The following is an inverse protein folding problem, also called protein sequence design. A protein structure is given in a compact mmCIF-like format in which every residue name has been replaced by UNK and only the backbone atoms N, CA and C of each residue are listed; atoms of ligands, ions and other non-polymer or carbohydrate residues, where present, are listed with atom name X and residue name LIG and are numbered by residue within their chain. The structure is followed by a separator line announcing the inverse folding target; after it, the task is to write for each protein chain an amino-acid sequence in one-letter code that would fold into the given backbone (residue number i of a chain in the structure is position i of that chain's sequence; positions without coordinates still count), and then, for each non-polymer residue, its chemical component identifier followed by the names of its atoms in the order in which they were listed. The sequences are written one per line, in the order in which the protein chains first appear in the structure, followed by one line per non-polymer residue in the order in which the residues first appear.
data_IF_437483164735
#
_entry.id   IF_437483164735
#
_cell.length_a   1.000
_cell.length_b   1.000
_cell.length_c   1.000
_cell.angle_alpha   90.00
_cell.angle_beta   90.00
_cell.angle_gamma   90.00
#
_symmetry.space_group_name_H-M   'P 1'
#
loop_
_entity.id
_entity.type
_entity.pdbx_description
1 polymer ?
#
# COMPACT_ATOMS: atom_id res chain seq x y z
N UNK A 1 -20.38 23.34 -33.22
CA UNK A 1 -19.67 22.01 -34.03
C UNK A 1 -18.58 21.47 -33.52
N UNK A 2 -18.96 20.90 -32.44
CA UNK A 2 -17.78 20.68 -31.74
C UNK A 2 -16.86 18.95 -32.14
N UNK A 3 -16.15 19.47 -33.88
CA UNK A 3 -15.24 18.52 -34.37
C UNK A 3 -14.59 17.85 -33.20
N UNK A 4 -14.90 16.87 -33.16
CA UNK A 4 -14.13 15.42 -32.81
C UNK A 4 -12.37 15.13 -33.44
N UNK A 5 -11.64 16.25 -33.23
CA UNK A 5 -10.13 15.79 -33.67
C UNK A 5 -9.52 14.41 -33.44
N UNK A 6 -8.91 13.87 -34.29
CA UNK A 6 -7.44 12.50 -34.28
C UNK A 6 -7.05 12.60 -33.28
N UNK A 7 -6.57 13.46 -32.43
CA UNK A 7 -5.92 14.37 -31.23
C UNK A 7 -7.05 13.95 -29.69
N UNK A 8 -8.26 14.51 -30.35
CA UNK A 8 -9.42 13.81 -29.03
C UNK A 8 -9.65 12.54 -29.14
N UNK A 9 -9.62 11.67 -30.17
CA UNK A 9 -9.95 10.57 -30.25
C UNK A 9 -8.78 10.23 -29.33
N UNK A 10 -7.63 9.99 -29.77
CA UNK A 10 -6.56 8.95 -29.12
C UNK A 10 -6.08 9.74 -27.53
N UNK A 11 -6.71 10.77 -27.41
CA UNK A 11 -6.45 11.33 -25.99
C UNK A 11 -7.66 10.44 -25.09
N UNK A 12 -8.77 10.52 -25.37
CA UNK A 12 -9.94 9.60 -24.84
C UNK A 12 -9.67 8.22 -24.83
N UNK A 13 -9.34 7.55 -26.07
CA UNK A 13 -9.08 6.28 -25.82
C UNK A 13 -7.76 5.95 -24.90
N UNK A 14 -7.19 6.77 -24.58
CA UNK A 14 -6.10 6.35 -23.86
C UNK A 14 -6.68 7.32 -22.10
N UNK A 15 -7.25 7.79 -22.12
CA UNK A 15 -7.60 8.41 -20.70
C UNK A 15 -8.53 7.65 -19.70
N UNK A 16 -9.72 6.76 -21.21
CA UNK A 16 -10.99 5.90 -20.44
C UNK A 16 -10.26 5.03 -19.62
N UNK A 17 -9.45 3.64 -20.23
CA UNK A 17 -8.50 2.99 -19.63
C UNK A 17 -7.96 3.31 -18.24
N UNK A 18 -7.20 4.48 -18.20
CA UNK A 18 -6.92 4.74 -17.30
C UNK A 18 -7.24 5.14 -15.89
N UNK A 19 -8.65 5.64 -16.14
CA UNK A 19 -9.66 6.67 -15.34
C UNK A 19 -10.14 5.26 -14.60
N UNK A 20 -10.76 4.01 -15.95
CA UNK A 20 -11.46 3.12 -15.10
C UNK A 20 -10.32 2.67 -14.29
N UNK A 21 -9.01 1.88 -14.60
CA UNK A 21 -7.90 1.59 -13.95
C UNK A 21 -7.82 1.71 -12.30
N UNK A 22 -8.05 3.40 -12.03
CA UNK A 22 -8.26 3.66 -11.30
C UNK A 22 -9.39 3.43 -10.35
N UNK A 23 -10.47 3.19 -11.17
CA UNK A 23 -12.00 3.45 -10.43
C UNK A 23 -12.04 2.07 -10.31
N UNK A 24 -11.74 1.04 -11.00
CA UNK A 24 -11.71 -0.30 -10.36
C UNK A 24 -11.16 -0.47 -8.34
N UNK A 25 -10.50 0.37 -8.29
CA UNK A 25 -10.38 -0.08 -6.53
C UNK A 25 -11.76 0.65 -6.08
N UNK A 26 -12.36 1.27 -6.09
CA UNK A 26 -13.44 2.32 -5.58
C UNK A 26 -14.68 1.13 -6.38
N UNK A 27 -14.39 0.16 -7.20
CA UNK A 27 -15.91 -0.52 -7.44
C UNK A 27 -15.49 -1.51 -6.23
N UNK A 28 -14.18 -1.83 -6.07
CA UNK A 28 -13.65 -3.24 -4.90
C UNK A 28 -14.35 -2.35 -3.39
N UNK A 29 -14.23 -1.23 -2.86
CA UNK A 29 -14.22 -0.67 -1.81
C UNK A 29 -16.30 -0.82 -2.02
N UNK A 30 -16.74 -0.61 -2.83
CA UNK A 30 -18.51 -0.33 -2.72
C UNK A 30 -18.77 -2.09 -2.74
N UNK A 31 -17.88 -2.93 -3.45
CA UNK A 31 -18.72 -4.17 -3.33
C UNK A 31 -18.24 -4.81 -2.36
N UNK A 32 -16.96 -4.59 -1.60
CA UNK A 32 -16.88 -4.94 -0.27
C UNK A 32 -17.90 -4.27 0.66
N UNK A 33 -18.23 -2.86 0.57
CA UNK A 33 -19.65 -2.18 1.39
C UNK A 33 -20.93 -3.27 1.53
N UNK A 34 -20.97 -3.19 0.05
CA UNK A 34 -22.49 -4.09 0.07
C UNK A 34 -22.68 -5.70 0.48
N UNK A 35 -21.33 -6.28 0.39
CA UNK A 35 -21.30 -7.64 0.99
C UNK A 35 -21.31 -7.33 2.68
N UNK A 36 -20.39 -6.19 3.02
CA UNK A 36 -20.10 -5.81 5.03
C UNK A 36 -21.86 -5.61 5.12
N UNK A 37 -22.62 -4.75 4.38
CA UNK A 37 -23.97 -4.36 4.82
C UNK A 37 -24.48 -5.87 5.77
N UNK A 38 -24.38 -6.66 4.90
CA UNK A 38 -25.24 -8.20 5.20
C UNK A 38 -24.87 -8.66 6.90
N UNK A 39 -23.92 -8.08 7.78
CA UNK A 39 -23.45 -7.69 9.18
C UNK A 39 -23.58 -6.25 9.64
N UNK A 40 -24.03 -6.37 10.74
CA UNK A 40 -24.16 -5.43 11.35
C UNK A 40 -22.71 -4.55 11.63
N UNK A 41 -22.52 -3.51 11.85
CA UNK A 41 -21.70 -2.63 12.28
C UNK A 41 -20.38 -3.00 10.92
N UNK A 42 -20.19 -3.62 10.56
CA UNK A 42 -19.11 -4.62 9.31
C UNK A 42 -18.89 -3.25 9.00
N UNK A 43 -19.81 -2.55 7.76
CA UNK A 43 -19.22 -1.23 7.52
C UNK A 43 -18.28 -0.56 8.14
N UNK A 44 -18.55 -0.13 9.56
CA UNK A 44 -17.90 0.83 10.05
C UNK A 44 -16.84 0.64 10.65
N UNK A 45 -16.43 -1.03 10.87
CA UNK A 45 -15.34 -1.31 11.23
C UNK A 45 -14.15 -1.63 9.72
N UNK A 46 -14.58 -2.23 8.80
CA UNK A 46 -13.98 -1.64 7.33
C UNK A 46 -13.63 -0.28 7.05
N UNK A 47 -14.53 1.04 7.32
CA UNK A 47 -14.37 2.18 6.81
C UNK A 47 -13.12 2.39 7.61
N UNK A 48 -13.17 2.50 8.97
CA UNK A 48 -11.90 2.94 10.08
C UNK A 48 -10.66 2.49 9.51
N UNK A 49 -10.75 0.98 9.86
CA UNK A 49 -9.27 0.49 9.33
C UNK A 49 -9.01 0.77 7.80
N UNK A 50 -9.94 1.04 7.13
CA UNK A 50 -9.56 1.49 5.37
C UNK A 50 -8.98 2.61 5.62
N UNK A 51 -9.02 3.62 6.36
CA UNK A 51 -8.51 5.10 6.47
C UNK A 51 -7.08 4.92 7.09
N UNK A 52 -6.64 3.98 7.85
CA UNK A 52 -5.51 3.82 8.63
C UNK A 52 -4.44 3.12 7.39
N UNK A 53 -4.82 2.33 7.19
CA UNK A 53 -3.37 1.90 5.61
C UNK A 53 -3.89 2.69 4.81
N UNK A 54 -4.79 3.12 4.11
CA UNK A 54 -4.49 4.29 3.11
C UNK A 54 -3.47 5.37 2.78
N UNK A 55 -2.89 5.81 4.40
CA UNK A 55 -1.94 7.26 5.02
C UNK A 55 -0.63 6.40 4.27
N UNK A 56 -0.32 5.03 4.14
CA UNK A 56 0.78 4.62 4.05
C UNK A 56 0.88 4.32 2.27
N UNK A 57 -0.38 4.16 2.09
CA UNK A 57 -0.56 3.64 0.69
C UNK A 57 -0.12 4.70 0.07
N UNK A 58 -0.52 6.13 0.35
CA UNK A 58 -0.50 7.57 -0.45
C UNK A 58 0.99 7.85 -0.54
N UNK A 59 1.12 7.35 0.63
CA UNK A 59 3.08 8.12 0.86
C UNK A 59 3.49 6.37 -0.72
N UNK A 60 3.64 5.97 0.30
CA UNK A 60 4.77 4.46 -0.51
C UNK A 60 4.54 3.94 -1.56
N UNK A 61 2.89 4.49 -2.11
CA UNK A 61 2.89 3.75 -3.45
C UNK A 61 2.09 4.89 -4.20
N UNK A 62 1.34 5.74 -4.19
CA UNK A 62 0.54 6.81 -5.01
C UNK A 62 1.84 7.31 -5.51
N UNK A 63 2.10 8.69 -4.06
CA UNK A 63 3.34 9.44 -4.44
C UNK A 63 4.49 9.81 -5.13
N UNK A 64 4.93 8.51 -4.49
CA UNK A 64 6.49 7.60 -5.49
C UNK A 64 5.95 7.45 -6.76
N UNK A 65 4.95 6.70 -7.39
CA UNK A 65 4.57 6.66 -8.73
C UNK A 65 4.67 7.93 -9.09
N UNK A 66 3.47 9.04 -8.54
CA UNK A 66 3.08 10.05 -9.20
C UNK A 66 4.87 11.05 -9.84
N UNK A 67 5.28 11.05 -8.76
CA UNK A 67 7.34 11.72 -9.00
C UNK A 67 7.81 10.72 -9.94
N UNK A 68 7.75 9.75 -9.65
CA UNK A 68 8.80 9.56 -10.68
C UNK A 68 8.23 9.47 -12.55
N UNK A 69 6.77 9.41 -12.39
CA UNK A 69 6.53 9.18 -13.68
C UNK A 69 6.75 9.96 -14.90
N UNK A 70 6.83 11.62 -14.62
CA UNK A 70 8.08 12.35 -15.79
C UNK A 70 8.98 11.70 -16.59
N UNK A 71 9.86 11.58 -15.11
CA UNK A 71 11.06 11.16 -15.34
C UNK A 71 11.02 9.73 -16.23
N UNK A 72 10.20 8.49 -15.93
CA UNK A 72 10.39 7.53 -16.19
C UNK A 72 9.74 7.72 -17.86
N UNK A 73 8.65 8.05 -18.31
CA UNK A 73 8.43 8.36 -19.79
C UNK A 73 9.55 8.87 -20.80
N UNK A 74 10.11 10.12 -19.78
CA UNK A 74 11.20 10.70 -20.56
C UNK A 74 11.99 9.79 -21.26
N UNK A 75 12.85 9.01 -20.17
CA UNK A 75 13.74 7.87 -20.54
C UNK A 75 13.33 6.57 -20.94
N UNK A 76 11.95 6.43 -21.13
CA UNK A 76 11.59 5.17 -22.44
C UNK A 76 11.41 5.91 -23.72
N UNK A 77 11.63 7.12 -23.92
CA UNK A 77 11.15 7.81 -25.20
C UNK A 77 12.54 7.83 -25.59
N UNK A 78 13.57 8.78 -24.71
CA UNK A 78 14.39 8.72 -24.96
C UNK A 78 15.76 7.40 -25.20
N UNK A 79 15.19 6.35 -24.86
CA UNK A 79 15.79 5.21 -24.78
C UNK A 79 16.96 4.87 -23.96
N UNK A 80 17.19 5.78 -22.91
CA UNK A 80 17.94 5.49 -22.44
C UNK A 80 17.77 4.66 -21.02
N UNK A 81 18.46 3.25 -21.10
CA UNK A 81 18.20 2.56 -20.73
C UNK A 81 18.60 2.69 -18.98
N UNK A 82 19.93 2.86 -19.39
CA UNK A 82 20.72 2.80 -17.87
C UNK A 82 19.75 3.41 -16.66
N UNK A 83 19.07 4.78 -16.86
CA UNK A 83 18.76 5.76 -16.03
C UNK A 83 17.54 4.85 -15.39
N UNK A 84 17.15 4.66 -16.86
CA UNK A 84 15.75 3.72 -16.29
C UNK A 84 15.88 2.85 -15.39
N UNK A 85 16.59 1.97 -16.22
CA UNK A 85 17.06 0.46 -15.00
C UNK A 85 17.39 1.13 -13.49
N UNK A 86 18.46 2.23 -13.02
CA UNK A 86 18.27 2.94 -12.15
C UNK A 86 17.03 3.49 -11.34
N UNK A 87 16.45 4.33 -11.80
CA UNK A 87 15.21 4.71 -11.26
C UNK A 87 14.21 4.13 -10.75
N UNK A 88 13.84 3.02 -12.00
CA UNK A 88 12.58 1.54 -11.34
C UNK A 88 13.12 1.19 -10.02
N UNK A 89 14.39 0.48 -10.72
CA UNK A 89 14.70 -0.24 -8.79
C UNK A 89 14.66 0.66 -7.66
N UNK A 90 15.48 1.73 -7.89
CA UNK A 90 15.52 2.43 -6.76
C UNK A 90 14.14 3.35 -6.15
N UNK A 91 12.84 3.50 -7.25
CA UNK A 91 11.39 3.54 -6.76
C UNK A 91 10.82 2.71 -6.46
N UNK A 92 11.38 1.06 -6.55
CA UNK A 92 10.97 -0.05 -5.66
C UNK A 92 11.26 -0.25 -4.20
N UNK A 93 12.65 0.11 -4.48
CA UNK A 93 13.42 0.01 -3.25
C UNK A 93 12.72 1.02 -2.03
N UNK A 94 12.31 2.43 -2.56
CA UNK A 94 11.63 3.20 -1.89
C UNK A 94 10.63 3.02 -1.42
N UNK A 95 9.83 2.31 -1.97
CA UNK A 95 8.35 1.77 -2.27
C UNK A 95 8.12 0.82 -1.17
N UNK A 96 9.43 -0.14 -0.94
CA UNK A 96 8.94 -1.23 -0.02
C UNK A 96 10.42 -0.65 1.42
N UNK A 97 10.91 0.33 1.49
CA UNK A 97 11.36 0.46 2.64
C UNK A 97 10.14 1.43 3.33
N UNK A 98 9.36 1.92 2.90
CA UNK A 98 8.15 2.80 3.42
C UNK A 98 7.19 2.07 3.57
N UNK A 99 6.66 0.72 3.21
CA UNK A 99 5.74 -0.05 3.10
C UNK A 99 5.85 -1.24 4.24
N UNK A 100 7.01 -1.60 4.23
CA UNK A 100 7.53 -2.81 4.62
C UNK A 100 7.49 -2.69 6.67
N UNK A 101 7.71 -1.36 7.22
CA UNK A 101 7.87 -0.55 8.49
C UNK A 101 6.47 -0.26 8.57
N UNK A 102 5.72 0.00 7.96
CA UNK A 102 4.61 0.80 8.23
C UNK A 102 3.47 -0.90 8.48
N UNK A 103 3.94 -2.13 7.65
CA UNK A 103 2.83 -3.39 7.76
C UNK A 103 3.22 -3.55 8.92
N UNK A 104 4.71 -3.83 9.70
CA UNK A 104 4.89 -4.45 10.85
C UNK A 104 3.97 -3.79 11.83
N UNK A 105 4.04 -2.10 12.04
CA UNK A 105 3.98 -1.65 13.03
C UNK A 105 2.12 -1.78 13.08
N UNK A 106 1.57 -1.63 11.79
CA UNK A 106 -0.14 -1.98 11.55
C UNK A 106 -0.36 -3.31 12.17
N UNK A 107 0.56 -4.30 11.98
CA UNK A 107 -0.06 -5.52 12.53
C UNK A 107 -0.15 -6.17 13.85
N UNK A 108 1.65 -5.12 14.63
CA UNK A 108 1.99 -5.25 16.07
C UNK A 108 0.92 -4.15 16.63
N UNK A 109 0.36 -3.41 16.44
CA UNK A 109 -0.19 -2.18 17.38
C UNK A 109 -1.82 -1.69 16.45
N UNK A 110 -2.26 -2.60 15.90
CA UNK A 110 -3.60 -2.89 15.30
C UNK A 110 -4.69 -2.22 16.05
N UNK A 111 -4.63 -2.58 17.39
CA UNK A 111 -5.16 -2.87 18.47
C UNK A 111 -5.32 -1.41 19.31
N UNK A 112 -4.18 -1.12 19.36
CA UNK A 112 -3.43 0.60 19.90
C UNK A 112 -3.60 1.64 19.24
N UNK A 113 -3.13 1.53 17.94
CA UNK A 113 -3.75 2.44 16.86
C UNK A 113 -5.23 2.78 16.67
N UNK A 114 -6.21 1.39 16.62
CA UNK A 114 -7.72 1.91 16.67
C UNK A 114 -8.21 2.69 17.77
N UNK A 115 -7.83 1.62 18.67
CA UNK A 115 -8.07 2.39 20.20
C UNK A 115 -7.54 4.12 20.46
N UNK A 116 -6.57 4.24 20.16
CA UNK A 116 -5.69 5.54 19.97
C UNK A 116 -6.63 6.78 19.23
N UNK A 117 -6.99 6.72 18.04
CA UNK A 117 -7.07 7.72 16.91
C UNK A 117 -9.04 7.21 16.90
N UNK A 118 -9.74 5.69 17.11
CA UNK A 118 -10.93 6.16 17.42
C UNK A 118 -11.63 5.53 18.31
N UNK A 119 -11.23 4.77 19.88
CA UNK A 119 -11.70 4.40 21.04
C UNK A 119 -12.33 5.52 21.66
N UNK A 120 -13.56 5.96 21.38
CA UNK A 120 -13.91 7.17 22.29
C UNK A 120 -15.81 7.05 22.01
N UNK A 121 -16.13 8.04 23.06
CA UNK A 121 -17.58 7.90 23.05
C UNK A 121 -18.17 6.82 22.51
N UNK A 122 -19.38 6.58 21.76
CA UNK A 122 -19.89 5.40 21.03
C UNK A 122 -19.17 4.14 20.41
N UNK A 123 -17.71 4.23 20.03
CA UNK A 123 -16.76 3.71 19.49
C UNK A 123 -16.24 2.67 20.23
N UNK A 124 -16.74 1.62 20.94
CA UNK A 124 -16.37 0.35 22.04
C UNK A 124 -15.52 -0.33 21.80
N UNK A 125 -15.12 -0.93 22.98
CA UNK A 125 -14.36 -1.88 23.31
C UNK A 125 -14.45 -3.02 22.24
N UNK A 126 -15.28 -3.38 21.67
CA UNK A 126 -15.84 -4.53 20.84
C UNK A 126 -15.85 -3.90 19.51
N UNK A 127 -15.58 -2.33 19.41
CA UNK A 127 -15.62 -1.77 17.78
C UNK A 127 -14.27 -1.73 17.10
N UNK A 128 -13.47 -1.36 18.63
CA UNK A 128 -12.19 -1.57 18.43
C UNK A 128 -11.36 -2.97 18.00
N UNK A 129 -11.48 -3.82 18.64
CA UNK A 129 -11.70 -5.30 18.49
C UNK A 129 -11.70 -5.50 16.88
N UNK A 130 -12.51 -5.16 16.41
CA UNK A 130 -13.54 -5.42 15.26
C UNK A 130 -12.91 -5.18 14.13
N UNK A 131 -12.54 -3.55 13.87
CA UNK A 131 -12.04 -2.51 13.64
C UNK A 131 -10.19 -3.09 13.16
N UNK A 132 -9.65 -3.25 14.43
CA UNK A 132 -8.37 -3.41 14.77
C UNK A 132 -7.92 -4.80 13.55
N UNK A 133 -8.93 -5.99 13.82
CA UNK A 133 -9.05 -7.16 13.04
C UNK A 133 -8.92 -6.95 11.35
N UNK A 134 -10.08 -6.49 11.01
CA UNK A 134 -9.93 -5.35 9.88
C UNK A 134 -8.21 -4.79 9.72
N UNK A 135 -8.04 -4.31 10.17
CA UNK A 135 -6.44 -3.76 9.73
C UNK A 135 -5.69 -4.67 9.76
N UNK A 136 -5.15 -5.35 10.34
CA UNK A 136 -4.07 -6.36 10.50
C UNK A 136 -4.30 -7.11 9.54
N UNK A 137 -5.37 -7.49 8.61
CA UNK A 137 -5.46 -8.52 7.39
C UNK A 137 -5.58 -7.34 6.41
N UNK A 138 -5.80 -6.19 6.46
CA UNK A 138 -5.28 -5.59 5.34
C UNK A 138 -4.00 -4.40 5.08
N UNK A 139 -3.10 -4.54 6.59
CA UNK A 139 -1.98 -4.27 6.53
C UNK A 139 -0.67 -5.40 5.90
N UNK A 140 -1.61 -6.74 5.69
CA UNK A 140 -0.82 -7.71 5.21
C UNK A 140 -1.10 -7.44 3.52
N UNK A 141 -1.69 -6.65 2.85
CA UNK A 141 -2.01 -6.48 1.69
C UNK A 141 -0.70 -4.86 1.24
N UNK A 142 -0.86 -4.10 2.22
CA UNK A 142 0.50 -3.36 2.67
C UNK A 142 1.58 -3.31 1.35
N UNK A 143 2.20 -4.27 1.36
CA UNK A 143 3.51 -4.48 0.22
C UNK A 143 3.40 -4.40 -0.97
N UNK A 144 1.61 -5.35 -1.21
CA UNK A 144 1.39 -5.50 -2.52
C UNK A 144 0.45 -3.94 -3.09
N UNK A 145 -0.40 -3.21 -2.31
CA UNK A 145 -0.76 -2.10 -2.69
C UNK A 145 0.29 -0.87 -3.50
N UNK A 146 1.71 -0.90 -2.57
CA UNK A 146 2.82 -0.13 -2.97
C UNK A 146 2.87 -0.59 -4.10
N UNK A 147 3.47 -2.08 -4.26
CA UNK A 147 4.04 -2.54 -5.62
C UNK A 147 3.17 -2.19 -6.55
N UNK A 148 1.68 -2.17 -6.48
CA UNK A 148 0.68 -2.22 -7.66
C UNK A 148 1.02 -0.81 -8.10
N UNK A 149 1.13 0.11 -7.63
CA UNK A 149 1.63 1.06 -8.12
C UNK A 149 2.67 1.77 -8.86
N UNK A 150 3.98 0.95 -8.28
CA UNK A 150 4.97 1.41 -8.54
C UNK A 150 5.12 0.50 -9.93
N UNK A 151 4.58 -1.10 -9.99
CA UNK A 151 4.57 -1.30 -11.44
C UNK A 151 4.11 -1.05 -12.80
N UNK A 152 2.29 0.06 -12.15
CA UNK A 152 1.37 -0.49 -12.77
C UNK A 152 2.38 1.52 -13.71
N UNK A 153 2.87 2.48 -12.30
CA UNK A 153 3.70 3.59 -13.59
C UNK A 153 4.79 2.87 -14.60
N UNK A 154 5.16 1.91 -14.67
CA UNK A 154 5.94 1.93 -15.23
C UNK A 154 5.38 1.34 -17.01
N UNK A 155 4.40 1.07 -16.72
CA UNK A 155 3.53 0.18 -17.93
C UNK A 155 2.68 1.63 -18.52
N UNK A 156 2.65 2.26 -17.21
CA UNK A 156 1.61 3.91 -18.07
C UNK A 156 3.03 4.76 -18.49
N UNK A 157 4.22 4.56 -17.92
CA UNK A 157 5.56 5.54 -19.15
C UNK A 157 5.35 5.05 -20.53
N UNK A 158 4.78 4.01 -20.90
CA UNK A 158 5.03 2.71 -22.46
C UNK A 158 3.99 3.30 -22.52
N UNK A 159 3.16 3.83 -22.38
CA UNK A 159 1.18 4.82 -23.07
C UNK A 159 0.65 3.05 -23.19
N UNK A 160 0.81 2.10 -21.74
CA UNK A 160 -0.13 0.81 -21.84
C UNK A 160 -0.90 1.54 -20.49
N UNK A 161 -2.18 1.92 -21.04
CA UNK A 161 -2.92 1.94 -20.14
C UNK A 161 -4.00 1.06 -19.95
N UNK A 162 -3.97 -0.44 -20.54
CA UNK A 162 -4.81 -1.96 -20.82
C UNK A 162 -4.41 -2.23 -19.45
N UNK A 163 -3.14 -2.99 -19.32
CA UNK A 163 -2.56 -3.90 -18.85
C UNK A 163 -2.63 -3.94 -17.57
N UNK A 164 -2.73 -2.73 -16.94
CA UNK A 164 -2.84 -2.56 -15.21
C UNK A 164 -4.29 -2.35 -15.05
N UNK A 165 -5.02 -2.10 -16.14
CA UNK A 165 -6.35 -2.38 -15.78
C UNK A 165 -7.35 -3.56 -15.98
N UNK A 166 -6.53 -4.36 -16.48
CA UNK A 166 -7.47 -5.70 -17.41
C UNK A 166 -6.83 -6.55 -15.55
N UNK A 167 -5.69 -6.35 -15.08
CA UNK A 167 -5.14 -7.11 -13.92
C UNK A 167 -6.08 -6.72 -12.75
N UNK A 168 -5.90 -4.90 -12.45
CA UNK A 168 -6.64 -4.95 -11.79
C UNK A 168 -8.17 -5.66 -11.50
N UNK A 169 -8.72 -5.94 -12.67
CA UNK A 169 -10.48 -6.36 -13.09
C UNK A 169 -10.23 -7.86 -12.10
N UNK A 170 -9.25 -8.65 -13.05
CA UNK A 170 -8.85 -9.72 -12.74
C UNK A 170 -9.07 -9.78 -10.98
N UNK A 171 -7.97 -9.02 -10.40
CA UNK A 171 -7.67 -8.80 -8.96
C UNK A 171 -9.00 -8.70 -8.40
N UNK A 172 -10.10 -7.72 -8.93
CA UNK A 172 -11.00 -7.32 -8.33
C UNK A 172 -12.32 -8.86 -7.96
N UNK A 173 -12.16 -9.51 -9.29
CA UNK A 173 -13.20 -10.54 -9.52
C UNK A 173 -12.59 -11.66 -8.34
N UNK A 174 -11.63 -11.82 -8.62
CA UNK A 174 -10.79 -12.64 -7.59
C UNK A 174 -11.88 -12.49 -5.92
N UNK A 175 -11.20 -10.91 -5.80
CA UNK A 175 -11.63 -10.27 -4.22
C UNK A 175 -13.46 -10.83 -4.02
N UNK A 176 -14.19 -10.50 -5.14
CA UNK A 176 -15.61 -10.73 -4.80
C UNK A 176 -15.89 -12.20 -4.57
N UNK A 177 -15.09 -13.03 -5.61
CA UNK A 177 -15.33 -14.63 -5.07
C UNK A 177 -14.86 -15.28 -3.84
N UNK A 178 -13.89 -14.37 -3.55
CA UNK A 178 -13.15 -14.90 -2.20
C UNK A 178 -14.37 -14.17 -1.03
N UNK A 179 -14.69 -13.42 -1.09
CA UNK A 179 -15.33 -12.32 -0.02
C UNK A 179 -16.73 -13.29 -0.19
N UNK A 180 -17.53 -13.66 -1.06
CA UNK A 180 -18.76 -13.87 -0.93
C UNK A 180 -18.68 -15.17 -0.42
N UNK A 181 -17.92 -16.24 -1.36
CA UNK A 181 -17.98 -17.55 -1.15
C UNK A 181 -17.72 -18.02 0.42
N UNK A 182 -17.05 -17.36 1.31
CA UNK A 182 -16.59 -17.24 2.58
C UNK A 182 -16.95 -16.32 3.52
N UNK A 183 -18.20 -15.66 3.29
CA UNK A 183 -18.76 -14.24 4.27
C UNK A 183 -19.36 -14.88 5.29
N UNK A 184 -20.50 -15.76 4.82
CA UNK A 184 -21.35 -16.78 5.90
C UNK A 184 -20.42 -17.29 6.50
N UNK A 185 -19.21 -18.02 6.95
CA UNK A 185 -18.41 -18.60 7.91
C UNK A 185 -17.82 -17.54 8.42
N UNK A 186 -17.02 -16.35 7.79
CA UNK A 186 -15.82 -15.93 8.38
C UNK A 186 -16.51 -14.09 8.87
N UNK A 187 -17.80 -13.99 8.51
CA UNK A 187 -18.12 -12.67 8.62
C UNK A 187 -17.25 -11.59 7.78
N UNK A 188 -17.32 -10.72 8.43
CA UNK A 188 -16.64 -9.32 7.47
C UNK A 188 -15.39 -9.60 7.06
N UNK A 189 -14.16 -10.09 8.29
CA UNK A 189 -13.01 -10.55 8.56
C UNK A 189 -12.64 -11.16 6.89
N UNK A 190 -13.64 -11.95 6.31
CA UNK A 190 -13.35 -12.30 4.69
C UNK A 190 -12.52 -11.01 3.77
N UNK A 191 -13.52 -10.01 3.84
CA UNK A 191 -13.39 -8.69 3.09
C UNK A 191 -11.77 -8.24 3.09
N UNK A 192 -11.24 -7.97 4.15
CA UNK A 192 -9.89 -7.89 4.47
C UNK A 192 -8.97 -8.90 3.63
N UNK A 193 -9.08 -9.96 4.49
CA UNK A 193 -8.17 -10.92 3.59
C UNK A 193 -8.49 -11.50 2.32
N UNK A 194 -9.45 -10.80 1.40
CA UNK A 194 -9.62 -11.56 0.31
C UNK A 194 -9.61 -9.96 -0.91
N UNK A 195 -8.90 -8.69 -0.28
CA UNK A 195 -8.12 -7.69 -0.62
C UNK A 195 -7.53 -8.15 -0.48
N UNK A 196 -6.63 -8.42 0.46
CA UNK A 196 -5.09 -8.85 0.59
C UNK A 196 -4.41 -9.50 -0.15
N UNK A 197 -5.29 -10.50 -0.53
CA UNK A 197 -5.14 -11.91 -1.41
C UNK A 197 -5.20 -11.70 -2.49
N UNK A 198 -6.06 -10.60 -3.38
CA UNK A 198 -6.50 -10.50 -4.84
C UNK A 198 -5.28 -8.85 -5.05
N UNK A 199 -4.94 -8.00 -3.87
CA UNK A 199 -3.67 -7.34 -4.01
C UNK A 199 -2.50 -8.25 -4.30
N UNK A 200 -2.17 -9.12 -3.58
CA UNK A 200 -0.82 -9.76 -3.95
C UNK A 200 -1.48 -10.52 -5.50
N UNK A 201 -2.23 -11.47 -5.86
CA UNK A 201 -2.18 -11.63 -6.97
C UNK A 201 -2.23 -10.72 -8.15
N UNK A 202 -2.66 -9.38 -8.01
CA UNK A 202 -2.56 -8.07 -8.89
C UNK A 202 -1.02 -7.87 -9.09
N UNK A 203 -0.42 -7.66 -7.79
CA UNK A 203 1.08 -6.88 -7.86
C UNK A 203 2.17 -7.90 -8.61
N UNK A 204 1.60 -9.12 -8.47
CA UNK A 204 2.57 -10.15 -9.12
C UNK A 204 2.13 -10.35 -10.39
N UNK A 205 1.16 -10.31 -11.12
CA UNK A 205 0.71 -9.88 -12.15
C UNK A 205 1.37 -9.37 -12.98
N UNK A 206 1.54 -7.64 -12.62
CA UNK A 206 2.16 -6.57 -13.03
C UNK A 206 3.37 -7.05 -13.10
N UNK A 207 4.00 -7.84 -11.98
CA UNK A 207 5.35 -7.57 -11.66
C UNK A 207 6.10 -8.78 -12.93
N UNK A 208 5.37 -9.88 -13.26
CA UNK A 208 5.55 -11.15 -14.01
C UNK A 208 5.22 -10.32 -15.36
N UNK A 209 4.68 -9.63 -15.55
CA UNK A 209 4.74 -8.76 -16.75
C UNK A 209 5.32 -7.79 -17.43
N UNK A 210 6.28 -7.51 -16.14
CA UNK A 210 7.27 -5.76 -16.46
C UNK A 210 8.46 -7.03 -16.66
N UNK A 211 8.16 -7.79 -16.35
CA UNK A 211 9.75 -8.88 -16.05
C UNK A 211 9.43 -9.40 -18.04
N UNK A 212 8.62 -10.01 -18.34
CA UNK A 212 8.42 -10.78 -19.41
C UNK A 212 8.58 -9.73 -20.73
N UNK A 213 8.16 -8.95 -20.34
CA UNK A 213 8.36 -7.26 -21.27
C UNK A 213 9.74 -6.61 -21.53
N UNK A 214 10.47 -7.08 -20.61
CA UNK A 214 11.75 -6.02 -20.18
C UNK A 214 11.95 -4.96 -19.80
N UNK A 215 10.36 -4.79 -19.38
CA UNK A 215 10.67 -3.16 -18.84
C UNK A 215 10.80 -2.81 -17.43
N UNK A 216 11.17 -4.07 -17.03
CA UNK A 216 12.26 -4.06 -16.01
C UNK A 216 12.74 -4.84 -15.31
N UNK A 217 14.53 -4.77 -15.02
CA UNK A 217 14.74 -6.00 -14.94
C UNK A 217 15.38 -5.56 -13.06
N UNK A 218 15.74 -6.51 -12.11
CA UNK A 218 16.16 -6.52 -10.92
C UNK A 218 17.97 -6.33 -10.99
N UNK A 219 18.62 -5.04 -10.86
CA UNK A 219 19.84 -5.06 -10.64
C UNK A 219 19.98 -5.84 -9.36
N UNK A 220 21.76 -6.08 -9.10
CA UNK A 220 22.54 -7.02 -7.99
C UNK A 220 22.35 -6.24 -6.54
N UNK A 221 22.19 -4.15 -6.95
CA UNK A 221 21.84 -3.72 -5.86
C UNK A 221 20.75 -3.82 -5.31
N UNK A 222 19.51 -4.27 -5.73
CA UNK A 222 18.12 -4.26 -5.80
C UNK A 222 18.26 -5.31 -4.58
N UNK A 223 18.75 -6.74 -4.61
CA UNK A 223 18.64 -7.50 -3.80
C UNK A 223 19.44 -7.41 -2.54
N UNK A 224 20.81 -7.01 -2.71
CA UNK A 224 21.23 -6.07 -1.42
C UNK A 224 20.50 -5.26 -0.69
N UNK A 225 20.13 -4.44 -0.98
CA UNK A 225 19.15 -3.23 -0.39
C UNK A 225 17.87 -3.85 0.10
N UNK A 226 16.98 -4.98 -0.28
CA UNK A 226 16.20 -5.38 0.43
C UNK A 226 16.23 -6.47 1.15
N UNK A 227 17.60 -6.53 1.16
CA UNK A 227 18.06 -7.70 2.41
C UNK A 227 18.48 -6.53 3.64
N UNK A 228 19.10 -5.33 3.29
CA UNK A 228 19.25 -4.56 4.57
C UNK A 228 18.09 -4.13 4.75
N UNK A 229 16.75 -3.70 4.08
CA UNK A 229 15.91 -3.00 4.60
C UNK A 229 15.03 -3.64 5.41
N UNK A 230 15.57 -6.09 5.17
CA UNK A 230 14.67 -6.56 5.85
C UNK A 230 15.05 -6.77 7.33
N UNK A 231 16.45 -6.57 7.42
CA UNK A 231 17.89 -6.45 8.16
C UNK A 231 16.67 -5.25 9.08
N UNK A 232 16.77 -3.91 8.54
CA UNK A 232 16.53 -3.06 9.57
C UNK A 232 15.12 -3.22 10.15
N UNK A 233 14.44 -3.72 9.28
CA UNK A 233 12.92 -4.08 10.01
C UNK A 233 12.90 -5.01 11.18
N UNK A 234 13.37 -5.91 10.82
CA UNK A 234 13.51 -7.15 12.00
C UNK A 234 14.50 -6.63 13.48
N UNK A 235 15.40 -5.66 13.51
CA UNK A 235 15.75 -4.90 14.36
C UNK A 235 14.66 -4.00 15.07
N UNK A 236 14.08 -3.05 13.95
CA UNK A 236 13.01 -1.99 14.47
C UNK A 236 12.12 -2.58 14.97
N UNK A 237 11.19 -4.04 14.70
CA UNK A 237 10.34 -4.76 15.41
C UNK A 237 10.81 -5.22 16.73
N UNK A 238 12.03 -5.67 16.84
CA UNK A 238 12.41 -5.86 17.97
C UNK A 238 12.01 -4.53 19.18
N UNK A 239 12.81 -3.59 18.75
CA UNK A 239 12.77 -1.95 19.30
C UNK A 239 11.27 -1.60 19.16
N UNK A 240 10.36 -1.97 18.39
CA UNK A 240 8.60 -1.37 18.22
C UNK A 240 8.20 -2.52 19.31
N UNK A 241 8.31 -3.81 19.76
CA UNK A 241 8.07 -4.06 21.13
C UNK A 241 8.23 -3.84 22.15
N UNK A 242 9.06 -3.69 22.54
CA UNK A 242 9.95 -3.69 23.70
C UNK A 242 8.92 -1.83 24.25
N UNK A 243 9.02 -1.36 22.89
CA UNK A 243 8.40 0.28 23.00
C UNK A 243 7.10 0.52 23.67
N UNK A 244 6.24 -0.65 22.76
CA UNK A 244 4.69 -1.01 23.00
C UNK A 244 4.69 -1.50 24.48
N UNK A 245 5.45 -2.39 24.65
CA UNK A 245 5.41 -3.13 26.41
C UNK A 245 5.27 -1.97 27.41
N UNK A 246 6.30 -1.05 26.97
CA UNK A 246 7.42 0.43 27.76
C UNK A 246 5.71 1.42 28.09
N UNK A 247 5.18 1.41 26.72
CA UNK A 247 4.01 2.46 26.87
C UNK A 247 2.73 1.94 27.32
N UNK A 248 2.50 0.33 27.52
CA UNK A 248 1.18 -0.37 27.64
C UNK A 248 0.47 0.40 28.79
N UNK A 249 0.66 1.25 29.72
CA UNK A 249 -0.01 1.81 30.98
C UNK A 249 -0.82 2.52 29.73
N UNK A 250 -0.40 3.60 28.71
CA UNK A 250 -0.96 4.52 28.29
C UNK A 250 -1.93 3.90 27.15
N UNK A 251 -2.01 2.99 26.78
CA UNK A 251 -2.88 1.51 25.79
C UNK A 251 -4.30 1.59 26.66
N UNK A 252 -4.44 1.63 27.64
CA UNK A 252 -5.35 1.37 28.42
C UNK A 252 -6.54 1.53 27.60
N UNK A 253 -7.73 1.15 27.73
CA UNK A 253 -9.04 2.01 26.59
C UNK A 253 -9.63 3.13 27.03
N UNK A 254 -9.50 3.23 28.31
CA UNK A 254 -9.97 4.30 29.32
C UNK A 254 -8.95 5.82 29.57
N UNK A 255 -7.55 5.78 28.86
CA UNK A 255 -6.93 6.38 29.15
C UNK A 255 -7.10 7.75 28.75
N UNK A 256 -7.09 8.79 28.47
CA UNK A 256 -6.99 9.80 27.50
C UNK A 256 -6.09 10.46 26.89
N UNK A 257 -4.54 9.94 27.48
CA UNK A 257 -3.42 10.29 27.01
C UNK A 257 -2.98 9.21 25.90
N UNK A 258 -3.66 7.99 24.76
CA UNK A 258 -3.41 6.90 24.60
C UNK A 258 -3.11 7.44 23.06
N UNK A 259 -3.66 8.71 22.61
CA UNK A 259 -3.53 9.30 21.62
C UNK A 259 -1.87 9.60 21.07
N UNK A 260 -1.45 10.43 22.02
CA UNK A 260 -0.45 11.34 22.25
C UNK A 260 0.58 10.01 22.25
N UNK A 261 0.81 8.77 23.18
CA UNK A 261 1.47 7.60 23.48
C UNK A 261 1.55 7.09 22.03
N UNK A 262 0.31 7.00 21.05
CA UNK A 262 0.83 6.26 20.14
C UNK A 262 1.66 7.39 18.74
N UNK A 263 1.12 8.74 18.97
CA UNK A 263 1.98 9.41 17.80
C UNK A 263 3.26 9.30 17.96
N UNK A 264 3.43 9.14 19.83
CA UNK A 264 4.89 9.46 20.18
C UNK A 264 5.60 8.16 19.49
N UNK A 265 4.84 6.81 19.81
CA UNK A 265 5.39 5.58 19.31
C UNK A 265 5.63 5.85 17.71
N UNK A 266 4.62 5.76 16.91
CA UNK A 266 4.91 5.85 15.73
C UNK A 266 6.18 6.89 15.37
N UNK A 267 6.57 8.46 16.24
CA UNK A 267 7.60 9.10 15.48
C UNK A 267 8.69 7.99 15.32
N UNK A 268 8.85 7.86 17.27
CA UNK A 268 9.57 7.13 17.69
C UNK A 268 10.43 5.93 16.88
N UNK A 269 9.72 5.12 16.73
CA UNK A 269 9.78 3.77 15.57
C UNK A 269 10.28 4.56 14.13
N UNK A 270 9.78 5.43 13.73
CA UNK A 270 9.73 5.68 12.55
C UNK A 270 11.37 6.36 12.66
N UNK A 271 11.38 7.52 13.36
CA UNK A 271 12.68 7.64 13.83
C UNK A 271 14.20 6.68 14.11
N UNK A 272 14.20 5.55 14.82
CA UNK A 272 14.77 4.98 14.90
C UNK A 272 14.46 3.49 13.43
N UNK A 273 13.89 3.63 12.59
CA UNK A 273 13.58 2.56 11.82
C UNK A 273 14.99 3.86 10.59
N UNK A 274 14.26 4.87 10.51
CA UNK A 274 15.49 6.08 9.75
C UNK A 274 16.94 5.93 10.08
N UNK A 275 17.52 5.66 11.38
CA UNK A 275 18.59 5.75 12.14
C UNK A 275 19.35 5.00 11.56
N UNK A 276 18.66 3.62 11.78
CA UNK A 276 19.06 1.94 11.33
C UNK A 276 19.19 1.94 10.27
N UNK A 277 18.49 2.28 9.11
CA UNK A 277 18.50 2.22 8.05
C UNK A 277 19.39 3.31 7.63
N UNK A 278 20.19 3.93 8.07
CA UNK A 278 21.50 5.22 7.40
C UNK A 278 22.53 4.39 8.30
N UNK A 279 22.68 3.43 9.03
CA UNK A 279 23.71 3.08 9.91
C UNK A 279 24.25 2.19 8.86
N UNK A 280 23.23 1.25 8.27
CA UNK A 280 23.26 -0.10 7.60
C UNK A 280 23.49 0.40 6.07
N UNK A 281 23.39 1.44 6.07
CA UNK A 281 23.21 2.04 4.44
C UNK A 281 22.39 1.23 3.29
N UNK A 282 20.95 1.23 4.55
CA UNK A 282 19.77 0.63 3.38
C UNK A 282 19.12 1.89 2.83
N UNK A 283 18.95 3.23 3.19
CA UNK A 283 18.95 4.29 2.60
C UNK A 283 20.02 5.55 2.69
N UNK A 284 19.79 6.15 1.40
CA UNK A 284 21.01 7.56 1.28
C UNK A 284 20.30 8.42 1.37
N UNK A 285 20.96 9.79 2.06
CA UNK A 285 19.93 10.98 2.16
C UNK A 285 19.74 11.95 0.73
N UNK A 286 20.28 10.76 -0.43
CA UNK A 286 20.59 11.66 -2.05
C UNK A 286 19.27 10.86 -2.29
N UNK A 287 18.70 9.76 -1.84
CA UNK A 287 17.80 9.05 -2.58
C UNK A 287 15.68 9.77 -2.26
N UNK A 288 16.31 10.92 -0.96
CA UNK A 288 15.01 11.59 -0.98
C UNK A 288 14.96 12.46 -1.89
N UNK A 289 15.98 12.97 -3.32
CA UNK A 289 15.94 14.24 -3.41
C UNK A 289 15.45 13.26 -4.94
N UNK A 290 15.19 11.95 -5.39
CA UNK A 290 15.18 11.77 -6.53
C UNK A 290 15.76 12.29 -7.56
N UNK A 291 17.08 12.90 -7.46
CA UNK A 291 17.36 13.56 -8.80
C UNK A 291 18.27 12.98 -9.43
N UNK A 292 17.62 11.55 -10.09
CA UNK A 292 18.38 10.65 -11.21
C UNK A 292 18.04 11.14 -12.54
#
# INVERSE_FOLDING_TARGET
NFRIDNKIKFFFKKLLPSIFSSGVTQINILVGTIIASFQASAVSYLYYADRIYQINLAIAGIAISIIILPNLSRYVESKNKSKLEILQNKSLELSLFLSLPATLALIFASEEIVSALFGYGSFDKESVKSSALALFYFALGLPAFSMIKIFSSFVFARNDTKTPFYFSLISVIVNIIISVSFFSKLGFIIIPIATTISSWLNGLLLMVFVLNKNYFSFNNSFFMQLFKIFISNLICLGLFKISINYFSNYFIFSNSYKFLAIILLVFLTFAFYLLISILIKAFKMSDIKLNY
#
